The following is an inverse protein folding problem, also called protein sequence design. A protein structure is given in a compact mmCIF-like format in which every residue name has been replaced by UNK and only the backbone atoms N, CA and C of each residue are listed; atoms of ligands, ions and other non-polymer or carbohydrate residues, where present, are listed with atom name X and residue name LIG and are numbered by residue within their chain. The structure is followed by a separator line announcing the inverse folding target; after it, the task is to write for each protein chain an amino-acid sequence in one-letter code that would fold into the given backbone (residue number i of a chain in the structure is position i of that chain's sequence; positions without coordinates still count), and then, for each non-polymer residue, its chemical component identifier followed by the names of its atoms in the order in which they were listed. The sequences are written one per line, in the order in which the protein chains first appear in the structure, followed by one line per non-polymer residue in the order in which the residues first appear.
data_IF_431802744742
#
_entry.id   IF_431802744742
#
_cell.length_a   1.000
_cell.length_b   1.000
_cell.length_c   1.000
_cell.angle_alpha   90.00
_cell.angle_beta   90.00
_cell.angle_gamma   90.00
#
_symmetry.space_group_name_H-M   'P 1'
#
loop_
_entity.id
_entity.type
_entity.pdbx_description
1 polymer ?
#
# COMPACT_ATOMS: atom_id res chain seq x y z
N UNK A 1 3.73 1.25 -15.04
CA UNK A 1 3.12 1.37 -13.19
C UNK A 1 3.59 0.91 -12.34
N UNK A 2 4.15 0.89 -11.17
CA UNK A 2 4.78 0.32 -10.36
C UNK A 2 4.45 0.17 -8.81
N UNK A 3 3.70 -1.24 -8.64
CA UNK A 3 2.75 -1.14 -7.32
C UNK A 3 3.70 -1.85 -6.19
N UNK A 4 3.61 -1.26 -5.11
CA UNK A 4 4.34 -2.44 -3.46
C UNK A 4 3.82 -2.46 -2.74
N UNK A 5 3.24 -3.32 -1.92
CA UNK A 5 2.23 -3.53 -1.00
C UNK A 5 3.51 -4.18 0.22
N UNK A 6 3.83 -2.89 1.05
CA UNK A 6 4.53 -3.22 2.24
C UNK A 6 4.12 -4.01 3.39
N UNK A 7 4.42 -4.72 4.01
CA UNK A 7 4.09 -5.09 5.14
C UNK A 7 5.04 -6.25 5.89
N UNK A 8 5.04 -6.27 7.40
CA UNK A 8 5.51 -7.11 8.29
C UNK A 8 5.23 -8.57 8.41
N UNK A 9 5.98 -9.51 8.82
CA UNK A 9 5.27 -10.99 8.81
C UNK A 9 4.71 -10.84 10.44
N UNK A 10 3.91 -11.51 9.58
CA UNK A 10 2.32 -11.88 10.32
C UNK A 10 1.15 -11.09 10.47
N UNK A 11 1.51 -9.85 9.70
CA UNK A 11 0.36 -8.92 9.73
C UNK A 11 -1.14 -10.06 8.78
N UNK A 12 -2.02 -10.10 9.42
CA UNK A 12 -3.55 -10.52 9.09
C UNK A 12 -4.01 -10.00 7.65
N UNK A 13 -3.80 -8.61 7.72
CA UNK A 13 -4.60 -7.70 6.83
C UNK A 13 -3.94 -7.65 5.31
N UNK A 14 -2.39 -8.62 5.43
CA UNK A 14 -1.23 -8.61 3.89
C UNK A 14 -2.23 -9.21 2.66
N UNK A 15 -2.63 -10.36 3.02
CA UNK A 15 -3.16 -11.39 2.10
C UNK A 15 -4.67 -10.43 0.94
N UNK A 16 -5.60 -10.33 2.32
CA UNK A 16 -6.95 -9.68 1.71
C UNK A 16 -6.46 -8.19 1.14
N UNK A 17 -5.46 -7.36 1.88
CA UNK A 17 -5.36 -6.28 0.92
C UNK A 17 -4.65 -6.50 -0.22
N UNK A 18 -3.56 -7.30 -0.79
CA UNK A 18 -3.14 -7.67 -2.30
C UNK A 18 -4.12 -8.43 -3.02
N UNK A 19 -5.02 -8.91 -2.44
CA UNK A 19 -6.23 -9.71 -3.16
C UNK A 19 -7.45 -8.61 -3.42
N UNK A 20 -7.78 -7.50 -2.57
CA UNK A 20 -8.15 -6.00 -3.38
C UNK A 20 -7.52 -5.45 -4.07
N UNK A 21 -6.34 -5.75 -4.20
CA UNK A 21 -5.79 -4.66 -4.76
C UNK A 21 -5.84 -5.33 -6.77
N UNK A 22 -4.96 -6.82 -6.50
CA UNK A 22 -6.05 -7.35 -7.54
C UNK A 22 -6.97 -7.31 -8.10
N UNK A 23 -7.78 -7.19 -7.47
CA UNK A 23 -9.13 -7.07 -8.03
C UNK A 23 -9.47 -5.83 -8.80
N UNK A 24 -8.86 -4.87 -7.99
CA UNK A 24 -9.51 -3.70 -8.42
C UNK A 24 -8.32 -3.69 -9.96
N UNK A 25 -6.91 -3.87 -10.56
CA UNK A 25 -6.39 -3.82 -11.18
C UNK A 25 -6.76 -4.50 -12.29
N UNK A 26 -7.64 -5.80 -11.72
CA UNK A 26 -8.28 -6.81 -12.89
C UNK A 26 -9.82 -5.81 -13.06
N UNK A 27 -10.45 -4.92 -12.42
CA UNK A 27 -11.68 -4.08 -12.97
C UNK A 27 -11.36 -3.42 -13.39
N UNK A 28 -10.28 -2.49 -13.71
CA UNK A 28 -9.64 -1.44 -14.21
C UNK A 28 -8.92 -1.91 -15.48
N UNK A 29 -8.92 -3.24 -15.69
CA UNK A 29 -8.05 -3.31 -17.14
C UNK A 29 -6.60 -3.38 -16.89
N UNK A 30 -6.00 -2.83 -15.91
CA UNK A 30 -4.63 -2.67 -15.61
C UNK A 30 -3.81 -3.65 -15.60
N UNK A 31 -2.55 -4.31 -16.05
CA UNK A 31 -1.78 -5.21 -16.27
C UNK A 31 -0.93 -4.60 -15.64
N UNK A 32 -0.54 -4.44 -14.09
CA UNK A 32 0.15 -3.75 -12.90
C UNK A 32 1.02 -5.13 -12.25
N UNK A 33 2.38 -4.77 -12.32
CA UNK A 33 3.03 -5.83 -11.13
C UNK A 33 2.69 -5.43 -9.93
N UNK A 34 2.49 -6.45 -8.97
CA UNK A 34 2.65 -5.99 -7.71
C UNK A 34 3.66 -6.56 -6.77
N UNK A 35 4.65 -5.45 -6.46
CA UNK A 35 5.80 -5.96 -5.73
C UNK A 35 5.49 -6.17 -3.96
N UNK A 36 5.06 -7.44 -3.50
CA UNK A 36 4.74 -7.57 -1.94
C UNK A 36 6.08 -7.17 -1.28
N UNK A 37 6.74 -6.54 -0.45
CA UNK A 37 7.82 -6.11 0.17
C UNK A 37 7.54 -6.58 1.82
N UNK A 38 8.29 -7.34 2.24
CA UNK A 38 8.73 -7.64 3.51
C UNK A 38 9.29 -7.10 4.80
N UNK A 39 8.59 -5.69 5.57
CA UNK A 39 9.80 -5.08 6.17
C UNK A 39 9.83 -5.72 7.42
N UNK A 40 11.05 -6.29 7.87
CA UNK A 40 11.47 -6.96 9.20
C UNK A 40 12.23 -6.30 10.07
N UNK A 41 12.48 -5.07 10.17
CA UNK A 41 12.90 -4.23 11.04
C UNK A 41 13.05 -3.02 11.07
N UNK A 42 13.31 -1.89 11.93
CA UNK A 42 12.63 -0.74 11.96
C UNK A 42 13.61 -0.23 10.93
N UNK A 43 14.82 -0.43 10.95
CA UNK A 43 15.45 0.15 9.62
C UNK A 43 14.73 -0.08 8.37
N UNK A 44 14.77 -1.06 7.98
CA UNK A 44 13.93 -1.29 6.85
C UNK A 44 12.64 -0.22 7.50
N UNK A 45 11.88 -0.32 7.83
CA UNK A 45 10.80 0.49 7.86
C UNK A 45 11.24 1.70 8.01
N UNK A 46 12.25 2.59 8.74
CA UNK A 46 12.71 3.92 8.24
C UNK A 46 12.86 4.21 6.80
N UNK A 47 13.58 3.45 6.36
CA UNK A 47 14.30 3.87 4.98
C UNK A 47 13.09 3.42 3.60
N UNK A 48 12.09 2.36 4.47
CA UNK A 48 10.93 2.46 3.28
C UNK A 48 9.98 3.83 3.80
N UNK A 49 10.02 4.08 4.64
CA UNK A 49 8.72 4.75 5.48
C UNK A 49 7.71 4.18 5.25
N UNK A 50 7.82 3.21 6.04
CA UNK A 50 6.74 2.48 6.58
C UNK A 50 5.86 2.79 7.24
N UNK A 51 4.63 3.24 6.68
CA UNK A 51 3.30 3.49 8.30
C UNK A 51 2.83 2.88 8.89
N UNK A 52 3.14 1.49 8.86
CA UNK A 52 2.61 0.15 9.10
C UNK A 52 1.74 -0.81 8.02
N UNK A 53 1.81 -1.66 8.60
CA UNK A 53 1.16 -2.63 7.71
C UNK A 53 -0.60 -2.94 7.44
N UNK A 54 -1.01 -3.20 6.38
CA UNK A 54 -0.34 -3.20 4.92
C UNK A 54 -0.15 -1.47 4.47
N UNK A 55 0.75 -1.51 4.22
CA UNK A 55 1.11 0.11 3.25
C UNK A 55 0.67 -0.54 1.22
N UNK A 56 0.20 0.33 1.03
CA UNK A 56 -0.04 0.23 -0.37
C UNK A 56 0.62 1.13 -0.82
N UNK A 57 1.52 1.74 -2.15
CA UNK A 57 2.41 2.54 -3.37
C UNK A 57 2.12 2.28 -3.93
N UNK A 58 1.88 2.98 -5.11
CA UNK A 58 1.65 3.28 -6.59
C UNK A 58 2.96 4.33 -6.81
N UNK A 59 3.52 3.67 -7.53
CA UNK A 59 4.68 4.87 -8.27
C UNK A 59 5.93 5.33 -7.13
N UNK A 60 5.83 4.54 -5.79
CA UNK A 60 6.55 5.14 -4.77
C UNK A 60 5.45 6.20 -4.01
N UNK A 61 4.24 6.50 -4.35
CA UNK A 61 3.28 7.02 -3.79
C UNK A 61 2.49 6.52 -2.91
N UNK A 62 2.07 6.46 -1.62
CA UNK A 62 1.22 6.18 -1.00
C UNK A 62 -0.21 6.67 -1.38
N UNK A 63 -1.01 5.24 -1.31
CA UNK A 63 -2.56 5.18 -2.28
C UNK A 63 -3.35 6.23 -1.22
N UNK A 64 -2.76 6.37 0.20
CA UNK A 64 -3.44 7.22 0.64
C UNK A 64 -3.00 8.87 1.03
N UNK A 65 -3.55 10.20 0.80
CA UNK A 65 -3.06 11.40 0.18
C UNK A 65 -2.63 11.96 1.44
N UNK A 66 -3.59 11.82 2.69
CA UNK A 66 -3.06 12.16 3.87
C UNK A 66 -1.67 11.32 4.49
N UNK A 67 -1.58 10.18 4.42
CA UNK A 67 -0.28 9.62 4.48
C UNK A 67 1.05 10.46 3.30
N UNK A 68 0.85 10.57 2.67
CA UNK A 68 2.01 11.01 1.72
C UNK A 68 2.56 12.34 2.20
N UNK A 69 1.49 13.12 3.29
CA UNK A 69 2.64 14.29 4.21
C UNK A 69 3.17 13.38 5.48
N UNK A 70 2.69 12.71 5.96
CA UNK A 70 3.51 11.89 7.64
C UNK A 70 4.71 11.63 6.93
N UNK A 71 5.50 12.13 8.24
CA UNK A 71 6.66 12.32 8.31
C UNK A 71 6.65 11.25 9.69
N UNK A 72 6.40 11.05 10.11
CA UNK A 72 6.00 10.30 11.57
C UNK A 72 6.18 8.28 10.79
N UNK A 73 7.50 8.28 10.30
CA UNK A 73 7.62 6.63 10.84
C UNK A 73 7.72 5.94 11.94
N UNK A 74 7.04 4.86 12.07
CA UNK A 74 6.65 4.18 13.35
C UNK A 74 6.00 2.64 12.84
N UNK A 75 6.62 1.95 13.77
CA UNK A 75 6.34 0.15 13.64
C UNK A 75 4.80 0.09 14.33
N UNK A 76 4.22 0.67 13.61
CA UNK A 76 2.46 0.57 14.05
C UNK A 76 1.96 -0.19 13.45
N UNK A 77 0.25 -0.86 13.69
CA UNK A 77 -0.23 -0.74 13.18
C UNK A 77 -1.32 0.29 11.84
N UNK A 78 -1.06 0.30 10.84
CA UNK A 78 -2.01 1.19 10.07
C UNK A 78 -3.36 0.88 10.34
N UNK A 79 -4.40 2.20 10.68
CA UNK A 79 -5.44 2.05 10.80
C UNK A 79 -6.50 2.49 9.85
N UNK A 80 -6.76 1.59 8.96
CA UNK A 80 -7.73 2.58 8.11
C UNK A 80 -9.10 1.96 8.78
N UNK A 81 -10.24 2.75 8.56
CA UNK A 81 -11.68 1.79 8.47
C UNK A 81 -11.71 0.64 7.97
N UNK A 82 -11.81 -0.55 8.79
CA UNK A 82 -11.89 -2.12 8.40
C UNK A 82 -10.89 -2.56 8.49
N UNK A 83 -9.02 -1.98 8.64
CA UNK A 83 -8.03 -2.51 9.13
C UNK A 83 -7.05 -2.76 7.43
N UNK A 84 -7.85 -2.08 6.01
CA UNK A 84 -7.36 -2.69 5.04
C UNK A 84 -8.07 -1.24 4.23
N UNK A 85 -7.46 -0.81 3.14
CA UNK A 85 -7.87 0.14 2.31
C UNK A 85 -9.23 0.11 1.59
N UNK A 86 -9.44 0.88 1.03
CA UNK A 86 -10.90 0.94 0.64
C UNK A 86 -10.76 0.62 -1.29
N UNK A 87 -11.06 0.05 -1.57
CA UNK A 87 -11.40 -0.52 -3.13
C UNK A 87 -11.27 0.92 -3.96
N UNK A 88 -12.21 1.98 -3.54
CA UNK A 88 -11.92 3.50 -4.24
C UNK A 88 -10.73 4.38 -3.81
N UNK A 89 -9.80 3.78 -2.97
CA UNK A 89 -9.08 4.32 -2.67
C UNK A 89 -7.56 3.98 -2.95
N UNK A 90 -7.92 2.55 -3.77
CA UNK A 90 -6.50 1.89 -4.40
C UNK A 90 -7.21 2.37 -5.74
N UNK A 91 -8.20 2.41 -5.98
CA UNK A 91 -8.37 2.81 -7.90
C UNK A 91 -8.31 4.15 -8.09
N UNK A 92 -8.47 4.86 -7.07
CA UNK A 92 -7.98 6.40 -7.52
C UNK A 92 -6.86 6.80 -7.30
N UNK A 93 -5.57 6.14 -6.71
CA UNK A 93 -4.69 5.84 -6.21
C UNK A 93 -3.78 5.25 -8.22
N UNK A 94 -4.39 4.65 -8.70
CA UNK A 94 -4.63 3.81 -9.98
C UNK A 94 -4.64 5.10 -11.04
N UNK A 95 -5.87 5.54 -11.03
CA UNK A 95 -6.53 6.40 -11.73
C UNK A 95 -4.75 7.65 -11.89
N UNK A 96 -5.02 8.21 -10.97
CA UNK A 96 -3.83 9.28 -10.85
C UNK A 96 -2.47 9.08 -11.35
N UNK A 97 -2.14 7.75 -11.25
CA UNK A 97 -0.74 7.08 -11.61
C UNK A 97 -0.76 7.06 -12.87
N UNK A 98 -1.77 6.88 -13.88
CA UNK A 98 -2.13 6.47 -15.04
C UNK A 98 -1.97 8.37 -15.69
N UNK A 99 -2.45 9.13 -15.50
CA UNK A 99 -2.25 10.59 -15.39
C UNK A 99 -1.20 11.22 -15.45
N UNK A 100 0.02 10.18 -14.47
CA UNK A 100 1.26 11.45 -14.34
C UNK A 100 2.05 11.21 -15.08
#
# INVERSE_FOLDING_TARGET
MRIEVLYFKGCPNHGPAVDRLRTVLLQEGLPADVSEIEVKDESAAKALRFLGSPTIRVNGLDIEPAARNFMSTGFACRRYPGGLPSEEMIRRALQDAQES
#
